data_IF_639825164370
#
_entry.id   IF_639825164370
#
_cell.length_a   1.000
_cell.length_b   1.000
_cell.length_c   1.000
_cell.angle_alpha   90.00
_cell.angle_beta   90.00
_cell.angle_gamma   90.00
#
_symmetry.space_group_name_H-M   'P 1'
#
loop_
_entity.id
_entity.type
_entity.pdbx_description
1 polymer ?
#
# COMPACT_ATOMS: atom_id res chain seq x y z
N UNK A 1 -11.53 -5.57 15.69
CA UNK A 1 -12.57 -6.73 15.81
C UNK A 1 -12.00 -7.27 13.98
N UNK A 2 -12.04 -6.27 13.32
CA UNK A 2 -11.42 -6.62 11.52
C UNK A 2 -10.28 -7.14 11.71
N UNK A 3 -8.86 -6.41 12.37
CA UNK A 3 -7.83 -6.69 12.39
C UNK A 3 -7.58 -8.07 12.87
N UNK A 4 -8.32 -8.18 13.98
CA UNK A 4 -8.03 -9.72 14.74
C UNK A 4 -8.50 -11.04 13.71
N UNK A 5 -9.92 -10.49 13.31
CA UNK A 5 -10.10 -11.67 12.22
C UNK A 5 -9.49 -12.18 10.82
N UNK A 6 -8.52 -10.57 10.85
CA UNK A 6 -7.56 -10.71 9.51
C UNK A 6 -6.31 -12.19 9.77
N UNK A 7 -5.62 -10.83 11.19
CA UNK A 7 -4.36 -12.04 11.49
C UNK A 7 -5.14 -13.24 11.92
N UNK A 8 -5.96 -13.62 12.56
CA UNK A 8 -6.89 -15.23 12.23
C UNK A 8 -6.35 -15.59 11.08
N UNK A 9 -7.41 -15.30 9.96
CA UNK A 9 -7.03 -15.53 8.78
C UNK A 9 -5.92 -16.08 8.17
N UNK A 10 -4.69 -14.72 8.20
CA UNK A 10 -3.33 -15.24 7.91
C UNK A 10 -3.00 -16.47 8.78
N UNK A 11 -2.69 -16.16 9.84
CA UNK A 11 -2.11 -17.44 10.50
C UNK A 11 -2.91 -18.96 9.89
N UNK A 12 -4.11 -19.10 9.72
CA UNK A 12 -5.00 -20.12 9.63
C UNK A 12 -4.99 -20.59 7.79
N UNK A 13 -4.05 -19.82 7.07
CA UNK A 13 -4.16 -20.19 5.57
C UNK A 13 -2.86 -20.57 5.33
N UNK A 14 -2.78 -21.51 4.77
CA UNK A 14 -1.48 -22.35 4.11
C UNK A 14 -0.92 -21.42 3.56
N UNK A 15 0.19 -21.18 3.05
CA UNK A 15 0.90 -20.13 2.36
C UNK A 15 1.24 -20.60 1.16
N UNK A 16 0.10 -19.95 0.12
CA UNK A 16 -0.17 -19.42 -0.75
C UNK A 16 -0.16 -18.87 -1.58
N UNK A 17 -0.77 -18.17 -2.88
CA UNK A 17 -0.15 -16.80 -3.36
C UNK A 17 -0.94 -15.67 -2.43
N UNK A 18 -0.76 -14.33 -2.52
CA UNK A 18 -0.89 -13.01 -1.99
C UNK A 18 -2.48 -13.23 -2.52
N UNK A 19 -2.68 -13.24 -3.69
CA UNK A 19 -4.01 -13.20 -3.77
C UNK A 19 -5.49 -14.18 -3.95
N UNK A 20 -4.69 -15.28 -3.39
CA UNK A 20 -5.63 -16.13 -2.48
C UNK A 20 -5.81 -16.48 -1.25
N UNK A 21 -4.87 -15.73 -0.58
CA UNK A 21 -5.42 -15.34 0.86
C UNK A 21 -6.00 -14.25 1.07
N UNK A 22 -6.00 -13.09 0.10
CA UNK A 22 -6.84 -12.08 -0.23
C UNK A 22 -8.36 -12.60 -0.27
N UNK A 23 -8.33 -13.36 -1.24
CA UNK A 23 -9.80 -13.85 -1.43
C UNK A 23 -10.09 -14.72 -0.09
N UNK A 24 -9.11 -15.63 0.28
CA UNK A 24 -10.19 -16.22 1.50
C UNK A 24 -10.24 -15.45 2.68
N UNK A 25 -9.23 -14.43 2.76
CA UNK A 25 -9.71 -13.38 3.81
C UNK A 25 -11.16 -12.53 3.97
N UNK A 26 -11.49 -12.04 2.48
CA UNK A 26 -12.48 -11.62 2.01
C UNK A 26 -14.05 -12.37 2.28
N UNK A 27 -13.73 -14.16 2.17
CA UNK A 27 -14.71 -15.02 2.31
C UNK A 27 -15.12 -14.64 3.82
N UNK A 28 -14.25 -15.17 4.56
CA UNK A 28 -14.02 -15.37 5.92
C UNK A 28 -14.73 -14.02 6.42
N UNK A 29 -14.26 -12.69 6.21
CA UNK A 29 -15.29 -11.47 6.82
C UNK A 29 -16.21 -11.26 6.03
N UNK A 30 -16.64 -11.63 4.92
CA UNK A 30 -18.25 -11.47 4.57
C UNK A 30 -19.21 -12.80 5.60
N UNK A 31 -18.78 -13.85 5.52
CA UNK A 31 -19.20 -14.73 6.28
C UNK A 31 -19.66 -14.60 7.68
N UNK A 32 -18.65 -13.49 8.11
CA UNK A 32 -19.32 -13.03 10.18
C UNK A 32 -19.64 -11.99 9.62
N UNK A 33 -20.44 -11.62 8.63
CA UNK A 33 -21.41 -10.26 8.38
C UNK A 33 -20.93 -9.01 9.59
N UNK A 34 -20.06 -8.61 9.23
CA UNK A 34 -19.81 -7.32 10.28
C UNK A 34 -20.65 -6.00 9.84
N UNK A 35 -21.59 -5.98 9.04
CA UNK A 35 -22.08 -5.23 8.15
C UNK A 35 -21.77 -4.46 7.13
N UNK A 36 -21.42 -3.27 7.68
CA UNK A 36 -20.83 -2.16 6.64
C UNK A 36 -19.59 -2.18 6.49
N UNK A 37 -18.79 -2.14 7.75
CA UNK A 37 -17.45 -2.55 7.89
C UNK A 37 -16.75 -3.12 6.76
N UNK A 38 -15.67 -2.35 6.30
CA UNK A 38 -14.79 -3.09 4.81
C UNK A 38 -13.32 -2.65 5.75
N UNK A 39 -12.22 -3.57 5.00
CA UNK A 39 -11.26 -3.67 5.16
C UNK A 39 -10.21 -3.01 4.12
N UNK A 40 -9.69 -1.82 4.07
CA UNK A 40 -8.68 -2.13 2.48
C UNK A 40 -6.96 -2.97 3.31
N UNK A 41 -6.41 -3.47 2.00
CA UNK A 41 -5.47 -4.25 2.62
C UNK A 41 -4.34 -4.36 1.20
N UNK A 42 -3.22 -4.24 1.75
CA UNK A 42 -2.24 -4.50 0.56
C UNK A 42 -1.05 -5.54 1.14
N UNK A 43 -0.96 -6.30 0.33
CA UNK A 43 0.01 -8.12 0.40
C UNK A 43 0.94 -8.30 -0.30
N UNK A 44 1.89 -8.22 0.24
CA UNK A 44 3.21 -8.30 -0.60
C UNK A 44 3.71 -10.25 -0.10
N UNK A 45 3.95 -10.75 -1.24
CA UNK A 45 4.80 -11.92 -1.01
C UNK A 45 6.19 -12.07 -1.33
N UNK A 46 7.38 -12.10 -0.68
CA UNK A 46 9.03 -12.39 -1.07
C UNK A 46 9.52 -13.30 -1.55
N UNK A 47 10.21 -13.37 -2.33
CA UNK A 47 10.68 -14.82 -2.66
C UNK A 47 11.76 -14.79 -3.71
N UNK A 48 13.24 -14.82 -3.30
CA UNK A 48 14.49 -14.54 -3.85
C UNK A 48 14.11 -13.54 -5.28
N UNK A 49 14.12 -12.31 -4.52
CA UNK A 49 13.81 -11.40 -4.68
C UNK A 49 13.09 -11.21 -5.88
N UNK A 50 12.12 -12.02 -6.39
CA UNK A 50 10.30 -11.72 -6.86
C UNK A 50 9.62 -11.21 -5.90
N UNK A 51 8.85 -10.54 -6.06
CA UNK A 51 7.92 -9.81 -5.58
C UNK A 51 6.29 -10.25 -5.78
N UNK A 52 5.52 -10.62 -5.74
CA UNK A 52 4.22 -10.91 -5.74
C UNK A 52 3.20 -9.96 -4.73
N UNK A 53 2.32 -9.11 -5.19
CA UNK A 53 1.64 -8.32 -5.20
C UNK A 53 0.40 -8.61 -5.42
N UNK A 54 -0.52 -8.24 -4.52
CA UNK A 54 -2.21 -7.84 -4.81
C UNK A 54 -2.53 -6.38 -3.81
N UNK A 55 -3.89 -6.21 -4.03
CA UNK A 55 -4.09 -4.81 -3.34
C UNK A 55 -5.41 -5.33 -3.12
N UNK A 56 -6.37 -4.89 -2.17
CA UNK A 56 -7.78 -4.90 -1.75
C UNK A 56 -8.14 -3.35 -1.24
N UNK A 57 -8.49 -2.92 -2.72
CA UNK A 57 -8.91 -0.91 -2.00
C UNK A 57 -8.19 -0.16 -1.40
N UNK A 58 -6.86 -0.79 -1.63
CA UNK A 58 -5.81 0.44 -1.29
C UNK A 58 -4.94 1.17 -2.27
N UNK A 59 -4.64 2.56 -1.98
CA UNK A 59 -3.83 3.34 -3.19
C UNK A 59 -2.61 2.22 -3.88
N UNK A 60 -2.08 2.87 -5.07
CA UNK A 60 -1.24 2.65 -6.00
C UNK A 60 -0.11 2.30 -4.83
N UNK A 61 1.24 1.39 -5.41
CA UNK A 61 2.50 1.31 -4.78
C UNK A 61 3.54 1.90 -5.98
N UNK A 62 4.47 2.26 -5.54
CA UNK A 62 5.64 2.92 -6.16
C UNK A 62 6.57 2.15 -6.13
N UNK A 63 7.50 2.04 -7.37
CA UNK A 63 8.71 1.24 -7.44
C UNK A 63 9.15 2.09 -7.68
N UNK A 64 10.75 2.79 -7.29
CA UNK A 64 11.75 3.24 -7.70
C UNK A 64 12.66 2.39 -8.36
N UNK A 65 12.81 2.22 -9.45
CA UNK A 65 14.12 1.81 -10.25
C UNK A 65 15.34 2.66 -10.28
N UNK A 66 16.86 2.10 -9.55
CA UNK A 66 17.65 2.51 -8.96
C UNK A 66 18.46 3.21 -10.11
N UNK A 67 18.51 2.14 -11.49
CA UNK A 67 19.57 1.95 -12.60
C UNK A 67 19.01 3.09 -13.15
N UNK A 68 17.85 3.56 -13.61
CA UNK A 68 17.41 4.88 -14.55
C UNK A 68 16.69 5.92 -13.74
N UNK A 69 16.10 5.63 -12.61
CA UNK A 69 15.87 6.51 -11.54
C UNK A 69 14.48 6.93 -11.78
N UNK A 70 13.59 6.22 -12.76
CA UNK A 70 12.10 5.66 -12.76
C UNK A 70 11.46 5.67 -12.05
N UNK A 71 9.92 5.82 -11.40
CA UNK A 71 9.29 5.81 -10.68
C UNK A 71 8.03 4.71 -11.28
N UNK A 72 7.63 3.52 -11.52
CA UNK A 72 6.52 2.74 -11.80
C UNK A 72 5.60 2.98 -10.90
N UNK A 73 3.97 3.14 -11.41
CA UNK A 73 3.26 3.00 -10.63
C UNK A 73 2.34 0.98 -10.47
N UNK A 74 1.87 0.37 -9.56
CA UNK A 74 1.57 -0.20 -9.72
C UNK A 74 0.27 -0.37 -8.93
N UNK A 75 -1.44 -0.25 -9.95
CA UNK A 75 -2.46 -0.11 -9.13
C UNK A 75 -2.80 -1.51 -9.82
N UNK A 76 -3.34 -2.35 -8.61
CA UNK A 76 -4.33 -3.15 -8.74
C UNK A 76 -5.81 -2.55 -8.19
N UNK A 77 -6.61 -2.80 -9.51
CA UNK A 77 -7.90 -2.51 -9.12
C UNK A 77 -8.73 -2.99 -8.21
N UNK A 78 -9.40 -2.96 -7.07
CA UNK A 78 -10.21 -4.06 -5.85
C UNK A 78 -11.00 -3.43 -4.86
N UNK A 79 -11.60 -4.21 -4.35
CA UNK A 79 -12.60 -3.55 -3.40
C UNK A 79 -12.20 -3.72 -1.89
N UNK A 80 -12.43 -3.29 -1.27
CA UNK A 80 -11.94 -3.52 -0.08
C UNK A 80 -12.65 -4.98 0.97
N UNK A 81 -11.70 -5.14 1.65
CA UNK A 81 -12.21 -6.74 2.23
C UNK A 81 -13.21 -6.14 2.94
N UNK A 82 -14.66 -7.54 2.48
CA UNK A 82 -15.96 -7.51 2.91
C UNK A 82 -16.77 -6.82 2.06
N UNK A 83 -16.32 -6.03 0.94
CA UNK A 83 -17.28 -5.38 0.31
C UNK A 83 -18.46 -6.60 -0.96
N UNK A 84 -18.24 -7.29 -1.16
CA UNK A 84 -18.76 -8.61 -2.08
C UNK A 84 -18.35 -9.63 -1.39
N UNK A 85 -19.42 -10.86 -1.75
CA UNK A 85 -18.97 -11.66 -1.61
C UNK A 85 -18.47 -12.55 -2.98
N UNK A 86 -18.03 -12.03 -3.89
CA UNK A 86 -17.21 -13.42 -4.87
C UNK A 86 -16.24 -11.93 -5.48
N UNK A 87 -15.76 -11.16 -4.87
CA UNK A 87 -14.97 -10.16 -5.60
C UNK A 87 -13.68 -10.67 -6.01
N UNK A 88 -12.83 -10.34 -6.69
CA UNK A 88 -11.68 -11.41 -7.53
C UNK A 88 -10.53 -10.29 -6.93
N UNK A 89 -9.59 -10.58 -6.79
CA UNK A 89 -8.29 -9.83 -6.12
C UNK A 89 -7.09 -10.41 -6.98
N UNK A 90 -6.36 -9.70 -7.97
CA UNK A 90 -5.72 -9.64 -9.06
C UNK A 90 -4.61 -9.87 -8.33
N UNK A 91 -3.37 -9.80 -8.89
CA UNK A 91 -1.72 -10.05 -8.13
C UNK A 91 -0.76 -9.83 -9.65
N UNK A 92 0.13 -8.89 -9.21
CA UNK A 92 1.52 -8.51 -10.16
C UNK A 92 2.48 -9.33 -9.47
N UNK A 93 3.35 -9.67 -10.89
CA UNK A 93 4.66 -10.05 -9.72
C UNK A 93 5.59 -9.14 -10.61
N UNK A 94 6.93 -9.04 -9.91
CA UNK A 94 7.86 -8.03 -10.62
C UNK A 94 8.96 -8.26 -9.50
N UNK A 95 10.70 -8.42 -10.33
CA UNK A 95 12.18 -7.87 -9.46
C UNK A 95 12.08 -6.89 -9.62
N UNK A 96 12.98 -6.96 -8.14
CA UNK A 96 13.75 -5.84 -7.33
C UNK A 96 14.86 -5.78 -8.03
N UNK A 97 15.93 -5.06 -8.31
CA UNK A 97 17.41 -5.35 -8.29
C UNK A 97 17.99 -4.56 -7.38
N UNK A 98 18.97 -4.39 -7.19
CA UNK A 98 19.86 -4.17 -5.66
C UNK A 98 19.78 -2.52 -6.42
N UNK A 99 19.50 -1.91 -5.17
CA UNK A 99 18.96 -0.45 -5.23
C UNK A 99 17.35 0.00 -5.45
N UNK A 100 16.99 -0.71 -6.06
CA UNK A 100 15.46 -0.67 -6.13
C UNK A 100 14.64 -0.66 -4.54
N UNK A 101 13.39 0.36 -4.58
CA UNK A 101 12.55 0.52 -3.61
C UNK A 101 11.18 0.20 -4.12
N UNK A 102 10.43 -0.22 -3.44
CA UNK A 102 8.91 -0.42 -3.32
C UNK A 102 8.61 0.18 -2.30
N UNK A 103 7.46 1.12 -2.69
CA UNK A 103 6.72 2.18 -1.45
C UNK A 103 5.71 1.60 -1.58
N UNK A 104 4.84 1.20 -0.93
CA UNK A 104 3.36 1.23 -0.25
C UNK A 104 3.21 2.35 0.75
N UNK A 105 1.64 2.86 0.89
CA UNK A 105 1.40 4.36 1.17
C UNK A 105 -0.42 3.80 1.97
N UNK A 106 -0.95 4.51 2.78
CA UNK A 106 -2.30 4.53 2.57
C UNK A 106 -2.61 5.91 2.40
N UNK A 107 -4.47 6.01 2.07
CA UNK A 107 -4.83 7.26 1.56
C UNK A 107 -4.39 8.43 2.34
N UNK A 108 -4.54 8.33 3.72
CA UNK A 108 -4.33 9.70 4.82
C UNK A 108 -3.25 10.08 4.08
N UNK A 109 -1.93 9.70 3.52
CA UNK A 109 -0.95 11.06 3.08
C UNK A 109 -1.43 11.56 1.61
N UNK A 110 -1.78 10.54 0.30
CA UNK A 110 -2.15 11.74 -0.63
C UNK A 110 -3.17 12.74 -0.62
N UNK A 111 -4.27 12.27 0.27
CA UNK A 111 -5.71 12.77 0.42
C UNK A 111 -5.22 13.92 1.24
N UNK A 112 -4.50 13.83 2.20
CA UNK A 112 -4.19 14.80 3.28
C UNK A 112 -4.30 16.50 2.89
N UNK A 113 -5.16 17.81 3.28
CA UNK A 113 -5.24 19.05 2.64
C UNK A 113 -5.18 19.87 2.82
N UNK A 114 -4.14 20.73 2.23
CA UNK A 114 -3.64 22.34 2.57
C UNK A 114 -4.72 22.97 3.56
N UNK A 115 -4.49 24.05 3.80
CA UNK A 115 -5.61 25.68 4.29
C UNK A 115 -6.35 25.59 3.41
N UNK A 116 -6.11 25.54 2.26
CA UNK A 116 -7.09 26.07 1.00
C UNK A 116 -8.25 24.68 0.84
N UNK A 117 -8.04 23.57 1.17
CA UNK A 117 -8.37 22.50 1.08
C UNK A 117 -8.14 21.94 -0.18
N UNK A 118 -7.03 21.88 -0.76
CA UNK A 118 -6.14 20.95 -2.09
C UNK A 118 -5.63 19.88 -1.02
N UNK A 119 -5.91 18.82 -2.12
CA UNK A 119 -4.93 17.62 -1.38
C UNK A 119 -3.90 17.54 -2.30
N UNK A 120 -3.29 16.91 -1.48
CA UNK A 120 -1.85 16.53 -1.89
C UNK A 120 -1.18 15.70 -3.06
N UNK A 121 -2.59 14.67 -3.37
CA UNK A 121 -2.26 14.30 -4.53
C UNK A 121 -0.99 13.25 -4.51
N UNK A 122 -2.03 12.01 -5.62
CA UNK A 122 -0.85 10.43 -5.88
C UNK A 122 0.55 11.15 -6.74
N UNK A 123 0.41 12.31 -7.11
CA UNK A 123 1.37 12.62 -8.41
C UNK A 123 2.54 13.15 -7.87
N UNK A 124 2.35 14.54 -6.38
CA UNK A 124 3.50 14.57 -5.59
C UNK A 124 4.31 13.16 -4.54
N UNK A 125 3.45 12.46 -4.68
CA UNK A 125 4.15 10.91 -4.11
C UNK A 125 5.01 10.50 -5.23
N UNK A 126 4.40 10.35 -6.08
CA UNK A 126 5.66 9.65 -7.31
C UNK A 126 6.97 10.70 -7.66
N UNK A 127 6.53 11.80 -7.15
CA UNK A 127 7.54 12.76 -7.57
C UNK A 127 8.68 12.47 -6.32
N UNK A 128 8.11 12.85 -5.12
CA UNK A 128 8.84 12.89 -3.52
C UNK A 128 9.62 11.25 -3.91
N UNK A 129 8.99 9.88 -4.21
CA UNK A 129 9.78 8.93 -4.41
C UNK A 129 10.83 8.74 -5.67
N UNK A 130 10.60 9.60 -6.37
CA UNK A 130 11.42 9.54 -7.78
C UNK A 130 12.69 9.97 -7.43
N UNK A 131 13.07 11.65 -6.69
CA UNK A 131 13.90 12.11 -6.08
C UNK A 131 14.61 11.78 -4.63
N UNK A 132 13.63 11.00 -3.88
CA UNK A 132 14.71 10.53 -2.62
C UNK A 132 14.98 8.83 -2.76
N UNK A 133 14.23 8.61 -3.50
CA UNK A 133 14.21 6.79 -4.39
C UNK A 133 15.71 6.07 -3.63
N UNK A 134 16.82 7.05 -3.92
CA UNK A 134 18.10 6.98 -4.04
C UNK A 134 18.61 6.66 -2.55
N UNK A 135 17.51 7.33 -1.68
CA UNK A 135 18.07 7.35 0.06
C UNK A 135 17.77 6.12 0.68
N UNK A 136 18.54 6.17 1.86
CA UNK A 136 18.03 4.78 2.78
C UNK A 136 16.01 4.82 3.07
N UNK A 137 16.21 3.60 2.87
CA UNK A 137 14.40 3.12 3.24
C UNK A 137 14.14 4.44 3.98
N UNK A 138 14.52 4.73 5.24
CA UNK A 138 14.11 5.52 6.35
C UNK A 138 14.38 7.02 5.68
N UNK A 139 14.93 7.27 5.05
CA UNK A 139 15.35 8.58 4.54
C UNK A 139 14.28 8.76 3.27
N UNK A 140 13.81 8.05 2.63
CA UNK A 140 12.40 8.30 1.71
C UNK A 140 11.48 8.33 2.69
N UNK A 141 10.61 7.62 3.72
CA UNK A 141 10.07 7.90 5.09
C UNK A 141 10.01 9.27 5.09
N UNK A 142 11.14 9.66 5.88
CA UNK A 142 11.09 10.62 6.46
C UNK A 142 10.84 11.70 5.61
N UNK A 143 11.10 11.99 3.80
CA UNK A 143 10.99 12.76 2.96
C UNK A 143 9.44 12.81 2.19
N UNK A 144 8.54 11.71 2.18
CA UNK A 144 7.35 11.82 1.94
C UNK A 144 6.27 12.10 3.43
N UNK A 145 6.85 11.76 4.84
CA UNK A 145 6.27 12.26 6.17
C UNK A 145 6.70 14.02 5.97
N UNK A 146 7.80 14.45 5.51
CA UNK A 146 7.84 16.05 5.58
C UNK A 146 7.02 16.37 4.38
N UNK A 147 7.24 15.94 3.20
CA UNK A 147 5.79 16.51 2.53
C UNK A 147 4.84 16.93 2.90
N UNK A 148 4.15 15.63 2.97
CA UNK A 148 2.41 16.05 4.13
C UNK A 148 2.54 16.87 5.01
N UNK A 149 3.67 16.81 5.88
CA UNK A 149 3.82 17.87 7.30
C UNK A 149 3.69 19.88 6.27
N UNK A 150 4.86 19.63 5.54
CA UNK A 150 5.20 20.60 4.68
C UNK A 150 3.30 21.47 4.09
N UNK A 151 2.69 20.87 3.29
CA UNK A 151 1.35 20.42 2.64
C UNK A 151 0.53 21.10 3.83
N UNK A 152 0.02 20.24 4.79
CA UNK A 152 -0.68 20.78 5.61
C UNK A 152 0.05 22.01 6.49
N UNK A 153 0.63 22.32 6.43
CA UNK A 153 1.27 24.11 7.23
C UNK A 153 0.95 24.15 8.60
N UNK A 154 0.91 22.51 9.37
CA UNK A 154 0.34 22.59 10.84
C UNK A 154 -1.04 22.34 11.05
N UNK A 155 -2.12 22.10 10.18
CA UNK A 155 -3.47 21.16 10.26
C UNK A 155 -2.83 20.05 10.57
N UNK A 156 -3.84 19.85 11.26
CA UNK A 156 -4.13 18.15 11.43
C UNK A 156 -4.52 17.20 10.17
N UNK A 157 -3.97 16.13 10.09
CA UNK A 157 -4.17 15.24 9.32
C UNK A 157 -5.87 14.35 10.02
N UNK A 158 -7.02 14.29 8.76
CA UNK A 158 -8.18 13.83 9.04
C UNK A 158 -8.03 12.30 9.33
N UNK A 159 -6.86 11.33 8.93
CA UNK A 159 -6.83 10.12 8.86
C UNK A 159 -5.70 10.14 9.12
N UNK A 160 -5.30 8.32 9.31
CA UNK A 160 -3.63 7.78 10.12
C UNK A 160 -2.91 7.72 8.52
N UNK A 161 -1.71 8.47 8.67
CA UNK A 161 -0.73 7.74 7.54
C UNK A 161 -0.08 6.53 7.70
N UNK A 162 0.17 5.64 6.78
CA UNK A 162 0.89 4.60 6.93
C UNK A 162 1.78 4.56 5.94
N UNK A 163 2.88 4.04 6.08
CA UNK A 163 3.69 4.06 4.82
C UNK A 163 4.89 3.15 5.08
N UNK A 164 4.69 1.67 4.04
CA UNK A 164 5.88 1.01 4.16
C UNK A 164 6.72 1.20 3.11
N UNK A 165 8.16 0.94 3.26
CA UNK A 165 9.30 1.07 2.22
C UNK A 165 10.01 0.07 2.27
N UNK A 166 9.90 -0.81 1.80
CA UNK A 166 11.20 -1.60 1.07
C UNK A 166 12.36 -1.55 -0.17
N UNK A 167 13.60 -1.59 0.43
CA UNK A 167 14.79 -1.48 -0.20
C UNK A 167 15.51 -2.49 -0.54
N UNK A 168 15.68 -3.22 -2.09
CA UNK A 168 16.65 -3.79 -2.34
C UNK A 168 18.24 -3.80 -1.59
N UNK A 169 18.67 -4.14 -1.31
CA UNK A 169 20.34 -4.76 -0.63
C UNK A 169 20.91 -5.22 -1.74
#
# INVERSE_FOLDING_TARGET
>A
MMVSITKAGLVSTPVESPAEITQNLNRTIKAIDLGTNRMSLNMTKIKNGTFEFTSAGMPPGYIYRHDDKSVEEILIPGLPLGSMKNAEFDRQKFNMNSGDVFVLISDGLPECVNHDGDMLDYEAIRQCTQENGHLPAQGIIDSLIELGESWMSGRMNDDDITLVVIKRK
#
